data_IF_421127927865
#
_entry.id   IF_421127927865
#
_cell.length_a   1.000
_cell.length_b   1.000
_cell.length_c   1.000
_cell.angle_alpha   90.00
_cell.angle_beta   90.00
_cell.angle_gamma   90.00
#
_symmetry.space_group_name_H-M   'P 1'
#
loop_
_entity.id
_entity.type
_entity.pdbx_description
1 polymer ?
#
# COMPACT_ATOMS: atom_id res chain seq x y z
N UNK A 1 -69.12 12.85 -54.01
CA UNK A 1 -68.23 14.07 -53.49
C UNK A 1 -67.70 13.13 -52.59
N UNK A 2 -66.38 12.94 -52.53
CA UNK A 2 -65.54 11.98 -51.84
C UNK A 2 -65.08 12.21 -50.53
N UNK A 3 -64.73 11.61 -49.48
CA UNK A 3 -63.74 11.91 -48.62
C UNK A 3 -64.94 11.68 -47.30
N UNK A 4 -63.85 11.06 -45.93
CA UNK A 4 -63.65 11.26 -45.06
C UNK A 4 -62.44 11.15 -44.64
N UNK A 5 -61.50 11.83 -44.73
CA UNK A 5 -60.20 11.43 -44.03
C UNK A 5 -60.05 10.71 -42.65
N UNK A 6 -60.28 9.66 -42.32
CA UNK A 6 -59.87 8.67 -40.84
C UNK A 6 -57.91 8.83 -41.11
N UNK A 7 -57.66 9.71 -41.02
CA UNK A 7 -56.03 10.03 -40.39
C UNK A 7 -56.12 9.22 -38.96
N UNK A 8 -56.17 7.79 -39.21
CA UNK A 8 -55.75 7.36 -37.99
C UNK A 8 -54.01 7.45 -38.07
N UNK A 9 -53.94 8.48 -37.02
CA UNK A 9 -52.55 8.26 -36.84
C UNK A 9 -52.12 6.65 -35.78
N UNK A 10 -51.95 5.83 -36.17
CA UNK A 10 -51.49 4.72 -35.66
C UNK A 10 -49.80 4.53 -35.59
N UNK A 11 -49.51 5.74 -35.69
CA UNK A 11 -47.98 5.43 -35.47
C UNK A 11 -47.63 5.82 -33.58
N UNK A 12 -46.56 4.56 -33.51
CA UNK A 12 -46.15 4.66 -31.83
C UNK A 12 -45.21 5.80 -32.48
N UNK A 13 -45.75 6.95 -31.54
CA UNK A 13 -44.48 8.19 -31.41
C UNK A 13 -43.75 7.59 -30.46
N UNK A 14 -42.47 7.69 -31.25
CA UNK A 14 -41.08 6.55 -30.17
C UNK A 14 -40.60 8.13 -29.22
N UNK A 15 -40.38 8.06 -28.09
CA UNK A 15 -40.10 8.84 -27.13
C UNK A 15 -39.15 8.06 -26.35
N UNK A 16 -37.94 8.76 -26.43
CA UNK A 16 -36.54 8.67 -25.57
C UNK A 16 -37.14 9.52 -24.17
N UNK A 17 -36.05 7.93 -23.48
CA UNK A 17 -36.39 8.60 -22.15
C UNK A 17 -36.13 10.20 -21.41
N UNK A 18 -36.72 10.62 -20.61
CA UNK A 18 -36.83 11.79 -20.25
C UNK A 18 -35.52 11.85 -18.88
N UNK A 19 -35.51 10.41 -18.47
CA UNK A 19 -34.42 10.79 -16.92
C UNK A 19 -33.51 8.99 -17.02
N UNK A 20 -32.51 8.97 -16.76
CA UNK A 20 -32.47 7.92 -16.40
C UNK A 20 -31.23 8.36 -15.19
N UNK A 21 -31.68 7.38 -14.13
CA UNK A 21 -31.17 8.07 -12.82
C UNK A 21 -30.70 6.07 -11.96
N UNK A 22 -29.56 6.33 -11.02
CA UNK A 22 -29.44 5.15 -10.97
C UNK A 22 -29.83 5.46 -8.98
N UNK A 23 -29.95 4.56 -8.12
CA UNK A 23 -30.61 4.01 -6.74
C UNK A 23 -29.84 2.98 -6.25
N UNK A 24 -30.18 3.38 -4.72
CA UNK A 24 -29.41 2.27 -4.27
C UNK A 24 -28.13 2.08 -4.24
N UNK A 25 -27.88 3.53 -4.43
CA UNK A 25 -26.02 3.77 -3.85
C UNK A 25 -25.68 3.80 -2.56
N UNK A 26 -25.07 2.95 -2.22
CA UNK A 26 -24.49 2.65 -0.87
C UNK A 26 -22.75 2.59 -0.94
N UNK A 27 -22.24 2.99 -0.01
CA UNK A 27 -21.04 2.11 1.00
C UNK A 27 -21.17 1.21 0.83
N UNK A 28 -19.78 -0.12 0.17
CA UNK A 28 -20.42 -1.58 0.88
C UNK A 28 -18.94 -1.66 1.15
N UNK A 29 -19.02 -3.23 1.96
CA UNK A 29 -17.83 -3.89 2.32
C UNK A 29 -17.17 -4.87 1.39
N UNK A 30 -15.88 -5.17 1.85
CA UNK A 30 -15.16 -6.31 0.49
C UNK A 30 -16.13 -7.75 0.97
N UNK A 31 -16.08 -8.37 -0.31
CA UNK A 31 -17.32 -9.37 -0.57
C UNK A 31 -18.64 -9.28 -0.10
N UNK A 32 -19.02 -8.32 0.23
CA UNK A 32 -20.62 -8.25 0.32
C UNK A 32 -20.94 -7.96 -1.27
N UNK A 33 -22.44 -8.27 -1.15
CA UNK A 33 -23.10 -8.51 -2.64
C UNK A 33 -24.28 -7.60 -2.03
N UNK A 34 -24.59 -6.62 -3.40
CA UNK A 34 -25.16 -5.59 -3.32
C UNK A 34 -25.73 -5.00 -4.69
N UNK A 35 -26.97 -4.43 -4.56
CA UNK A 35 -27.53 -4.21 -6.16
C UNK A 35 -27.66 -2.77 -5.91
N UNK A 36 -27.57 -2.02 -7.01
CA UNK A 36 -27.73 -0.98 -8.02
C UNK A 36 -29.03 -1.13 -9.00
N UNK A 37 -29.82 -0.05 -8.88
CA UNK A 37 -31.09 -0.35 -9.75
C UNK A 37 -30.98 1.47 -10.90
N UNK A 38 -31.68 1.35 -11.97
CA UNK A 38 -31.80 1.64 -12.96
C UNK A 38 -32.65 2.36 -13.32
N UNK A 39 -33.51 3.49 -13.44
CA UNK A 39 -34.60 3.80 -13.50
C UNK A 39 -34.39 4.76 -14.49
N UNK A 40 -35.48 4.51 -15.64
CA UNK A 40 -35.60 4.73 -17.20
C UNK A 40 -37.44 5.43 -17.05
N UNK A 41 -37.08 6.28 -16.95
CA UNK A 41 -38.29 7.29 -16.93
C UNK A 41 -39.29 7.85 -18.67
N UNK A 42 -40.28 7.92 -18.67
CA UNK A 42 -41.51 7.99 -19.62
C UNK A 42 -40.47 7.48 -21.11
N UNK A 43 -40.41 6.29 -20.99
CA UNK A 43 -40.15 5.69 -22.68
C UNK A 43 -41.23 5.24 -23.09
N UNK A 44 -41.16 4.98 -24.73
CA UNK A 44 -42.34 4.29 -25.66
C UNK A 44 -41.10 4.02 -27.04
N UNK A 45 -41.59 2.63 -27.55
CA UNK A 45 -42.20 1.87 -27.11
C UNK A 45 -41.29 0.66 -25.90
N UNK A 46 -41.71 0.44 -24.98
CA UNK A 46 -40.23 -0.27 -23.63
C UNK A 46 -39.81 -1.40 -24.56
N UNK A 47 -40.92 -2.38 -25.43
CA UNK A 47 -40.22 -3.29 -26.25
C UNK A 47 -39.13 -3.37 -27.34
N UNK A 48 -38.47 -1.73 -27.40
CA UNK A 48 -37.46 -1.66 -27.65
C UNK A 48 -36.31 -1.10 -27.58
N UNK A 49 -36.42 -0.85 -26.19
CA UNK A 49 -35.26 -0.12 -25.03
C UNK A 49 -34.31 -1.23 -24.38
N UNK A 50 -33.16 -0.81 -24.86
CA UNK A 50 -32.24 -1.79 -24.12
C UNK A 50 -31.35 -0.85 -23.24
N UNK A 51 -31.17 -1.04 -21.65
CA UNK A 51 -30.65 -0.24 -20.57
C UNK A 51 -29.09 -1.27 -20.66
N UNK A 52 -28.00 -0.05 -20.67
CA UNK A 52 -26.52 -0.97 -20.84
C UNK A 52 -25.88 -0.81 -19.31
N UNK A 53 -25.52 -1.08 -18.61
CA UNK A 53 -24.97 -0.91 -17.56
C UNK A 53 -23.15 -1.07 -18.02
N UNK A 54 -22.55 0.62 -17.90
CA UNK A 54 -20.91 0.33 -18.07
C UNK A 54 -20.53 0.59 -16.57
N UNK A 55 -19.19 -0.20 -16.45
CA UNK A 55 -18.17 0.35 -15.04
C UNK A 55 -17.01 0.43 -16.25
N UNK A 56 -16.69 1.90 -16.07
CA UNK A 56 -15.83 2.78 -16.99
C UNK A 56 -15.80 2.30 -18.37
N UNK A 57 -15.49 1.97 -19.11
CA UNK A 57 -15.01 1.68 -20.51
C UNK A 57 -16.41 0.10 -21.00
N UNK A 58 -16.58 -0.47 -20.25
CA UNK A 58 -16.79 -1.87 -20.08
C UNK A 58 -18.36 -1.83 -19.91
N UNK A 59 -19.07 -2.94 -20.89
CA UNK A 59 -19.96 -2.86 -20.25
C UNK A 59 -20.37 -4.79 -19.90
N UNK A 60 -21.04 -4.21 -18.46
CA UNK A 60 -21.35 -5.78 -17.49
C UNK A 60 -22.41 -6.45 -17.76
N UNK A 61 -23.41 -5.57 -18.54
CA UNK A 61 -25.08 -5.81 -17.85
C UNK A 61 -25.58 -5.64 -19.69
N UNK A 62 -26.20 -6.33 -20.56
CA UNK A 62 -27.43 -5.53 -21.51
C UNK A 62 -28.63 -6.49 -20.93
N UNK A 63 -29.89 -5.35 -20.70
CA UNK A 63 -31.49 -6.07 -20.19
C UNK A 63 -32.51 -5.09 -21.87
N UNK A 64 -33.26 -6.20 -22.13
CA UNK A 64 -34.06 -5.70 -23.19
C UNK A 64 -35.18 -5.95 -22.22
N UNK A 65 -36.45 -5.15 -22.13
CA UNK A 65 -37.13 -5.33 -21.84
C UNK A 65 -38.78 -6.19 -22.82
N UNK A 66 -39.62 -7.27 -22.52
CA UNK A 66 -40.71 -7.41 -23.42
C UNK A 66 -41.75 -6.90 -22.73
N UNK A 67 -42.18 -5.68 -23.26
CA UNK A 67 -43.61 -4.82 -22.87
C UNK A 67 -43.95 -4.57 -24.02
N UNK A 68 -45.73 -4.73 -23.96
CA UNK A 68 -46.46 -5.09 -25.16
C UNK A 68 -47.20 -3.72 -25.06
N UNK A 69 -47.03 -2.54 -24.00
CA UNK A 69 -47.71 -1.28 -24.47
C UNK A 69 -46.86 -0.73 -25.12
N UNK A 70 -47.93 -0.27 -26.10
CA UNK A 70 -47.37 1.20 -27.04
C UNK A 70 -46.95 2.39 -26.38
N UNK A 71 -47.59 2.37 -24.92
CA UNK A 71 -47.75 4.00 -24.19
C UNK A 71 -46.31 4.00 -23.60
N UNK A 72 -46.38 5.37 -23.37
CA UNK A 72 -44.92 5.63 -22.28
C UNK A 72 -44.88 4.54 -21.36
N UNK A 73 -44.28 4.39 -20.81
CA UNK A 73 -44.09 3.76 -19.11
C UNK A 73 -42.17 3.86 -18.57
N UNK A 74 -42.04 3.68 -17.50
CA UNK A 74 -41.12 3.63 -16.84
C UNK A 74 -41.04 2.16 -16.34
N UNK A 75 -39.29 2.01 -16.57
CA UNK A 75 -38.72 0.64 -16.79
C UNK A 75 -37.67 0.81 -15.76
N UNK A 76 -37.00 -0.19 -14.89
CA UNK A 76 -36.14 -0.27 -13.88
C UNK A 76 -35.79 -1.56 -14.45
N UNK A 77 -33.90 -1.46 -14.70
CA UNK A 77 -32.97 -2.56 -14.59
C UNK A 77 -32.23 -2.48 -12.97
N UNK A 78 -31.79 -3.93 -12.85
CA UNK A 78 -31.47 -4.55 -11.61
C UNK A 78 -29.89 -4.80 -11.49
N UNK A 79 -28.64 -4.38 -11.68
CA UNK A 79 -27.41 -5.26 -11.57
C UNK A 79 -26.79 -5.30 -10.34
N UNK A 80 -27.22 -6.66 -10.40
CA UNK A 80 -26.11 -7.49 -8.97
C UNK A 80 -24.41 -7.18 -8.92
N UNK A 81 -24.11 -7.33 -8.05
CA UNK A 81 -22.48 -6.85 -8.27
C UNK A 81 -21.97 -7.54 -6.45
N UNK A 82 -21.04 -8.35 -6.26
CA UNK A 82 -20.03 -8.47 -5.19
C UNK A 82 -19.07 -7.70 -5.02
N UNK A 83 -18.97 -6.94 -3.92
CA UNK A 83 -17.71 -5.89 -3.93
C UNK A 83 -16.04 -6.31 -4.28
N UNK A 84 -15.33 -6.11 -4.74
CA UNK A 84 -14.07 -6.35 -4.50
C UNK A 84 -13.27 -5.14 -4.03
N UNK A 85 -12.07 -5.67 -3.79
CA UNK A 85 -11.64 -4.08 -3.57
C UNK A 85 -10.82 -3.11 -5.11
N UNK A 86 -10.55 -3.74 -5.82
CA UNK A 86 -10.31 -3.61 -6.89
C UNK A 86 -11.50 -2.64 -7.64
N UNK A 87 -12.71 -2.52 -7.26
CA UNK A 87 -13.84 -2.19 -7.74
C UNK A 87 -13.88 -0.24 -6.67
N UNK A 88 -13.23 -0.33 -5.79
CA UNK A 88 -12.76 1.07 -5.29
C UNK A 88 -12.40 1.89 -6.51
N UNK A 89 -13.10 2.71 -6.21
CA UNK A 89 -13.20 4.01 -7.50
C UNK A 89 -12.96 3.52 -8.79
N UNK A 90 -14.04 3.11 -8.91
CA UNK A 90 -14.58 2.57 -10.22
C UNK A 90 -15.64 3.60 -10.77
N UNK A 91 -15.41 4.12 -11.78
CA UNK A 91 -16.95 4.55 -12.25
C UNK A 91 -17.63 3.34 -12.41
N UNK A 92 -19.63 3.93 -12.54
CA UNK A 92 -20.36 2.99 -12.77
C UNK A 92 -21.32 4.52 -13.56
N UNK A 93 -22.36 3.73 -14.48
CA UNK A 93 -22.95 4.22 -14.82
C UNK A 93 -24.25 3.37 -16.09
N UNK A 94 -25.37 3.76 -16.45
CA UNK A 94 -26.05 3.52 -16.85
C UNK A 94 -26.78 3.97 -18.12
N UNK A 95 -27.23 3.59 -19.37
CA UNK A 95 -27.11 3.91 -20.64
C UNK A 95 -28.75 3.40 -20.86
N UNK A 96 -29.48 4.05 -21.15
CA UNK A 96 -31.02 3.68 -21.85
C UNK A 96 -30.37 4.43 -23.40
N UNK A 97 -30.90 2.97 -24.34
CA UNK A 97 -30.71 3.20 -25.78
C UNK A 97 -32.36 2.62 -26.54
N UNK A 98 -32.54 3.32 -27.50
CA UNK A 98 -33.56 2.38 -28.42
C UNK A 98 -33.23 2.34 -29.55
N UNK A 99 -33.13 0.59 -29.81
CA UNK A 99 -32.50 0.11 -31.06
C UNK A 99 -33.55 0.07 -32.10
N UNK A 100 -33.81 1.34 -32.27
CA UNK A 100 -35.10 1.24 -33.72
C UNK A 100 -34.06 1.95 -34.58
N UNK A 101 -32.81 2.00 -34.61
CA UNK A 101 -32.21 2.74 -35.72
C UNK A 101 -30.43 2.14 -35.79
N UNK A 102 -29.53 1.81 -36.75
CA UNK A 102 -28.57 1.61 -36.77
C UNK A 102 -27.36 2.98 -35.65
N UNK A 103 -26.49 2.24 -35.51
CA UNK A 103 -25.66 3.03 -34.15
C UNK A 103 -25.76 4.33 -34.85
N UNK A 104 -25.33 4.87 -35.93
CA UNK A 104 -25.01 5.98 -36.77
C UNK A 104 -26.04 6.92 -36.35
N UNK A 105 -27.08 6.56 -36.98
CA UNK A 105 -28.29 7.53 -37.03
C UNK A 105 -29.52 7.79 -36.03
N UNK A 106 -29.28 6.96 -35.02
CA UNK A 106 -30.07 7.20 -34.39
C UNK A 106 -29.86 8.25 -33.23
N UNK A 107 -30.67 9.04 -32.53
CA UNK A 107 -30.42 9.69 -31.30
C UNK A 107 -29.40 9.22 -30.20
N UNK A 108 -28.99 10.54 -29.65
CA UNK A 108 -27.87 10.18 -28.55
C UNK A 108 -28.55 9.15 -27.67
N UNK A 109 -27.75 8.15 -27.28
CA UNK A 109 -28.33 7.29 -26.07
C UNK A 109 -28.45 8.58 -24.65
N UNK A 110 -29.72 7.92 -23.63
CA UNK A 110 -29.22 8.86 -22.77
C UNK A 110 -28.86 7.98 -21.32
N UNK A 111 -28.16 8.61 -20.63
CA UNK A 111 -27.14 8.24 -19.38
C UNK A 111 -27.62 9.14 -18.36
N UNK A 112 -27.47 7.80 -16.96
CA UNK A 112 -27.61 8.60 -15.96
C UNK A 112 -25.77 9.52 -15.46
N UNK A 113 -26.53 9.96 -14.88
CA UNK A 113 -24.99 10.61 -13.79
C UNK A 113 -24.22 9.82 -13.52
N UNK A 114 -22.81 9.39 -13.57
CA UNK A 114 -21.46 8.94 -13.31
C UNK A 114 -21.55 8.51 -11.99
N UNK A 115 -21.43 7.28 -11.11
CA UNK A 115 -21.20 7.30 -9.93
C UNK A 115 -19.96 6.50 -9.12
N UNK A 116 -18.94 7.14 -8.43
CA UNK A 116 -18.08 6.57 -8.40
C UNK A 116 -17.87 5.79 -7.34
N UNK A 117 -17.90 4.10 -7.72
CA UNK A 117 -17.85 2.92 -6.27
C UNK A 117 -17.14 2.79 -4.93
N UNK A 118 -17.60 2.96 -4.17
CA UNK A 118 -16.91 2.62 -2.83
C UNK A 118 -16.91 1.46 -2.25
N UNK A 119 -15.48 1.25 -1.88
CA UNK A 119 -15.69 -0.63 -1.45
C UNK A 119 -14.53 -0.16 0.03
N UNK A 120 -15.23 -0.49 1.14
CA UNK A 120 -14.40 -0.74 2.49
C UNK A 120 -14.09 -1.71 2.87
N UNK A 121 -12.65 -2.10 2.77
CA UNK A 121 -11.36 -3.20 2.92
C UNK A 121 -10.38 -2.41 3.58
N UNK A 122 -9.98 -4.45 4.64
CA UNK A 122 -9.32 -3.77 5.52
C UNK A 122 -7.53 -3.27 4.79
N UNK A 123 -6.29 -2.85 5.73
CA UNK A 123 -5.11 -2.62 5.34
C UNK A 123 -4.37 -3.67 4.79
N UNK A 124 -3.66 -3.72 3.39
CA UNK A 124 -2.85 -4.49 2.73
C UNK A 124 -1.77 -3.95 2.27
N UNK A 125 -0.56 -4.67 2.56
CA UNK A 125 0.97 -4.19 2.82
C UNK A 125 1.24 -4.33 1.40
N UNK A 126 2.16 -3.44 0.81
CA UNK A 126 2.45 -3.21 -1.05
C UNK A 126 2.97 -4.74 -0.74
N UNK A 127 4.10 -4.37 0.24
CA UNK A 127 4.89 -5.81 0.58
C UNK A 127 5.16 -6.57 2.07
N UNK A 128 4.28 -7.45 1.79
CA UNK A 128 3.71 -8.40 3.19
C UNK A 128 4.66 -8.87 4.16
N UNK A 129 5.82 -9.35 3.30
CA UNK A 129 6.85 -10.11 4.29
C UNK A 129 7.34 -9.21 5.47
N UNK A 130 8.06 -9.99 6.52
CA UNK A 130 8.55 -9.30 6.93
C UNK A 130 10.20 -9.50 6.30
N UNK A 131 11.06 -8.05 7.17
CA UNK A 131 11.90 -7.77 6.49
C UNK A 131 13.23 -8.13 7.28
N UNK A 132 14.26 -8.97 7.19
CA UNK A 132 15.65 -8.63 8.13
C UNK A 132 16.74 -7.65 7.23
N UNK A 133 17.14 -6.62 7.92
CA UNK A 133 17.77 -5.92 6.87
C UNK A 133 19.42 -5.75 8.22
N UNK A 134 20.35 -5.89 7.56
CA UNK A 134 21.26 -6.10 8.14
C UNK A 134 22.25 -3.79 7.87
N UNK A 135 22.37 -3.34 9.01
CA UNK A 135 22.81 -2.38 8.55
C UNK A 135 24.37 -1.71 9.19
N UNK A 136 25.27 -1.17 8.66
CA UNK A 136 26.94 -0.69 8.72
C UNK A 136 26.46 0.14 10.16
N UNK A 137 27.63 0.62 10.79
CA UNK A 137 27.08 1.09 11.96
C UNK A 137 27.54 2.71 11.31
N UNK A 138 26.92 3.55 11.68
CA UNK A 138 26.65 5.03 11.69
C UNK A 138 25.87 5.43 10.26
N UNK A 139 25.09 4.35 9.55
CA UNK A 139 23.96 4.81 8.65
C UNK A 139 22.91 4.66 9.16
N UNK A 140 21.53 4.87 8.11
CA UNK A 140 20.27 5.16 8.20
C UNK A 140 19.58 4.04 6.97
N UNK A 141 18.54 3.20 7.42
CA UNK A 141 17.82 2.64 6.63
C UNK A 141 16.35 3.25 6.32
N UNK A 142 15.78 2.92 5.32
CA UNK A 142 13.89 3.35 5.15
C UNK A 142 13.46 2.22 5.21
N UNK A 143 12.58 2.15 6.28
CA UNK A 143 11.34 0.91 7.00
C UNK A 143 10.67 1.88 5.93
N UNK A 144 10.11 0.49 4.98
CA UNK A 144 8.77 0.69 3.80
C UNK A 144 7.53 0.22 4.63
N UNK A 145 6.39 0.60 4.90
CA UNK A 145 5.17 -0.35 5.78
C UNK A 145 4.16 0.35 5.01
N UNK A 146 4.20 0.98 3.35
CA UNK A 146 2.75 1.05 2.69
C UNK A 146 2.21 0.00 2.27
N UNK A 147 0.86 0.69 3.43
CA UNK A 147 -0.47 -0.47 2.79
C UNK A 147 -1.37 0.59 2.01
N UNK A 148 -2.43 -0.41 1.63
CA UNK A 148 -3.31 0.11 0.85
C UNK A 148 -4.90 -0.39 1.16
N UNK A 149 -5.66 0.96 1.49
CA UNK A 149 -7.17 0.28 2.50
C UNK A 149 -7.96 1.48 2.05
N UNK A 150 -9.21 1.11 2.35
CA UNK A 150 -10.38 1.97 2.33
C UNK A 150 -10.90 1.56 3.67
N UNK A 151 -11.36 2.85 3.87
CA UNK A 151 -10.66 3.81 4.18
C UNK A 151 -9.32 3.78 4.35
N UNK A 152 -8.55 5.56 4.11
CA UNK A 152 -6.96 5.72 4.09
C UNK A 152 -6.46 5.13 5.37
N UNK A 153 -5.57 3.87 5.61
CA UNK A 153 -5.24 3.49 6.98
C UNK A 153 -4.17 4.68 7.63
N UNK A 154 -4.17 4.53 8.66
CA UNK A 154 -3.54 5.33 9.93
C UNK A 154 -2.45 3.99 10.25
N UNK A 155 -0.74 4.83 10.60
CA UNK A 155 0.20 4.32 10.96
C UNK A 155 0.91 4.19 12.12
N UNK A 156 1.23 3.21 12.64
CA UNK A 156 1.25 3.25 14.23
C UNK A 156 2.95 2.58 14.61
N UNK A 157 4.19 3.42 14.97
CA UNK A 157 5.08 2.28 14.83
C UNK A 157 5.74 2.05 16.20
N UNK A 158 6.07 0.58 16.48
CA UNK A 158 6.86 0.40 18.09
C UNK A 158 8.23 0.12 17.68
N UNK A 159 9.05 0.57 18.17
CA UNK A 159 10.11 0.39 18.49
C UNK A 159 10.89 0.14 19.49
N UNK A 160 12.47 -1.13 19.36
CA UNK A 160 12.35 -2.04 19.65
C UNK A 160 13.22 -1.57 21.40
N UNK A 161 13.25 -0.58 21.81
CA UNK A 161 13.97 0.25 22.63
C UNK A 161 13.36 1.29 23.49
N UNK A 162 12.28 1.29 24.55
CA UNK A 162 11.50 2.80 24.44
C UNK A 162 12.57 3.59 25.36
N UNK A 163 12.94 3.40 25.62
CA UNK A 163 14.08 4.38 26.67
C UNK A 163 14.98 5.68 25.99
N UNK A 164 15.27 5.52 24.62
CA UNK A 164 15.51 7.19 24.14
C UNK A 164 14.98 7.72 22.36
N UNK A 165 14.10 7.01 22.31
CA UNK A 165 13.53 7.72 21.17
C UNK A 165 12.16 8.66 21.96
N UNK A 166 11.69 8.46 22.84
CA UNK A 166 10.64 9.32 23.36
C UNK A 166 11.02 10.87 23.46
N UNK A 167 12.34 11.50 23.28
CA UNK A 167 12.08 13.02 22.84
C UNK A 167 12.27 13.00 20.88
N UNK A 168 11.72 12.39 20.24
CA UNK A 168 11.18 12.52 18.77
C UNK A 168 9.79 11.52 18.65
N UNK A 169 8.98 11.70 19.81
CA UNK A 169 7.33 11.21 19.91
C UNK A 169 6.84 12.20 19.70
N UNK A 170 6.31 12.21 18.30
CA UNK A 170 5.16 12.48 17.70
C UNK A 170 4.11 11.29 17.43
N UNK A 171 3.16 10.55 17.19
CA UNK A 171 2.47 9.61 16.64
C UNK A 171 3.34 9.37 14.78
N UNK A 172 4.27 8.55 14.48
CA UNK A 172 4.67 8.66 13.53
C UNK A 172 3.50 7.96 12.60
N UNK A 173 2.44 8.86 12.25
CA UNK A 173 0.96 8.30 11.13
C UNK A 173 1.88 8.45 9.85
N UNK A 174 2.95 7.84 9.42
CA UNK A 174 3.27 7.76 8.30
C UNK A 174 3.84 6.62 7.89
N UNK A 175 3.63 5.87 6.90
CA UNK A 175 3.99 4.84 5.96
C UNK A 175 5.70 4.68 6.07
N UNK A 176 6.74 5.35 6.15
CA UNK A 176 7.48 5.44 5.51
C UNK A 176 8.60 6.07 7.11
N UNK A 177 9.44 4.99 7.36
CA UNK A 177 10.58 5.36 8.57
C UNK A 177 11.96 5.65 8.31
N UNK A 178 12.88 6.64 9.14
CA UNK A 178 13.96 6.32 8.95
C UNK A 178 14.47 5.78 10.24
N UNK A 179 15.30 4.52 10.37
CA UNK A 179 15.83 4.12 11.31
C UNK A 179 17.74 4.27 11.46
N UNK A 180 18.00 4.28 12.63
CA UNK A 180 19.47 4.61 12.78
C UNK A 180 19.69 3.28 12.84
N UNK A 181 21.36 3.06 12.79
CA UNK A 181 22.35 1.70 12.97
C UNK A 181 22.32 2.00 14.84
N UNK A 182 22.16 2.78 15.13
CA UNK A 182 22.40 3.13 16.51
C UNK A 182 21.66 2.63 17.37
N UNK A 183 20.25 1.92 16.38
CA UNK A 183 19.34 1.32 17.62
C UNK A 183 18.71 0.18 16.60
N UNK A 184 19.44 -0.82 16.89
CA UNK A 184 19.46 -2.50 16.14
C UNK A 184 18.46 -3.01 16.82
N UNK A 185 17.37 -3.90 16.09
CA UNK A 185 16.34 -4.31 16.90
C UNK A 185 15.20 -4.48 15.75
N UNK A 186 14.00 -4.97 16.64
CA UNK A 186 12.42 -4.98 15.70
C UNK A 186 11.51 -3.79 16.01
N UNK A 187 11.57 -3.40 14.65
CA UNK A 187 10.91 -2.13 14.56
C UNK A 187 9.25 -2.69 13.72
N UNK A 188 8.54 -2.54 14.73
CA UNK A 188 6.89 -3.17 14.50
C UNK A 188 6.50 -1.76 14.14
N UNK A 189 5.42 -2.14 12.53
CA UNK A 189 4.83 -1.08 11.98
C UNK A 189 3.13 -1.92 12.03
N UNK A 190 2.00 -1.08 12.43
CA UNK A 190 0.96 -1.09 12.25
C UNK A 190 0.03 -0.41 11.66
N UNK A 191 -0.92 -0.83 10.82
CA UNK A 191 -1.46 -0.25 9.92
C UNK A 191 -3.10 -0.51 10.10
N UNK A 192 -3.86 0.85 10.11
CA UNK A 192 -5.11 0.27 10.99
C UNK A 192 -5.77 1.32 9.79
N UNK A 193 -7.45 0.84 9.66
CA UNK A 193 -8.71 1.58 9.13
C UNK A 193 -9.76 1.00 10.15
N UNK A 194 -11.28 1.40 9.73
CA UNK A 194 -12.16 0.81 10.19
C UNK A 194 -12.67 -0.51 9.96
N UNK A 195 -11.56 -1.11 8.99
CA UNK A 195 -12.48 -2.19 8.18
C UNK A 195 -10.98 -3.64 9.19
N UNK A 196 -10.07 -3.14 9.55
CA UNK A 196 -9.17 -4.38 10.20
C UNK A 196 -7.95 -3.25 10.48
N UNK A 197 -6.50 -4.15 10.65
CA UNK A 197 -5.59 -3.98 11.23
C UNK A 197 -4.32 -4.75 10.81
N UNK A 198 -3.33 -4.66 10.29
CA UNK A 198 -2.28 -5.75 9.70
C UNK A 198 -0.92 -4.36 10.19
N UNK A 199 0.18 -5.68 10.71
CA UNK A 199 1.41 -5.95 11.29
C UNK A 199 2.50 -6.01 10.68
N UNK A 200 3.64 -5.62 10.30
CA UNK A 200 4.63 -5.58 9.61
C UNK A 200 6.31 -5.69 10.69
N UNK A 201 6.85 -6.56 10.57
CA UNK A 201 8.13 -6.77 11.34
C UNK A 201 9.29 -6.30 10.45
N UNK A 202 10.41 -5.48 10.91
CA UNK A 202 11.34 -5.09 10.30
C UNK A 202 12.68 -5.65 11.40
N UNK A 203 13.17 -6.27 11.12
CA UNK A 203 14.26 -7.11 12.12
C UNK A 203 15.79 -6.13 11.73
N UNK A 204 16.28 -5.38 12.10
CA UNK A 204 17.79 -4.93 12.55
C UNK A 204 18.37 -5.47 12.94
N UNK A 205 19.56 -5.91 12.24
CA UNK A 205 21.11 -6.06 12.65
C UNK A 205 22.29 -5.50 11.82
N UNK A 206 22.48 -5.72 13.05
CA UNK A 206 24.96 -4.61 12.48
C UNK A 206 25.13 -5.60 11.72
N UNK A 207 25.69 -4.93 10.93
CA UNK A 207 26.47 -5.98 9.47
C UNK A 207 27.69 -6.23 10.29
N UNK A 208 28.39 -7.94 9.75
CA UNK A 208 29.41 -7.82 10.21
C UNK A 208 30.68 -6.98 9.73
N UNK A 209 31.47 -6.67 10.57
CA UNK A 209 32.42 -6.10 10.32
C UNK A 209 33.04 -6.79 9.44
N UNK A 210 33.57 -6.52 7.85
CA UNK A 210 34.78 -7.55 7.46
C UNK A 210 35.73 -7.77 7.83
N UNK A 211 36.14 -9.07 8.58
CA UNK A 211 37.39 -9.94 8.98
C UNK A 211 38.47 -9.30 8.15
N UNK A 212 38.42 -8.79 6.86
CA UNK A 212 39.71 -9.06 5.70
C UNK A 212 40.34 -7.96 6.33
N UNK A 213 39.85 -6.80 6.98
CA UNK A 213 40.52 -5.25 7.49
C UNK A 213 40.97 -5.58 8.52
N UNK A 214 40.43 -6.56 9.10
CA UNK A 214 41.10 -6.42 10.66
C UNK A 214 42.52 -7.77 10.51
N UNK A 215 41.99 -8.59 9.50
CA UNK A 215 43.02 -9.65 9.14
C UNK A 215 44.47 -9.02 8.49
N UNK A 216 44.33 -8.46 7.49
CA UNK A 216 45.02 -7.29 7.07
C UNK A 216 45.98 -6.21 7.50
N UNK A 217 45.13 -5.88 8.39
CA UNK A 217 46.30 -4.93 9.81
C UNK A 217 47.09 -5.96 11.16
N UNK A 218 46.54 -6.97 11.07
CA UNK A 218 47.10 -7.85 12.17
C UNK A 218 48.24 -8.53 11.62
N UNK A 219 48.15 -9.00 10.28
CA UNK A 219 49.19 -9.28 9.33
C UNK A 219 50.69 -7.89 9.09
N UNK A 220 49.95 -7.06 8.68
CA UNK A 220 51.03 -5.87 8.47
C UNK A 220 51.92 -5.59 9.13
N UNK A 221 50.82 -6.09 10.73
CA UNK A 221 51.96 -5.62 12.29
C UNK A 221 52.69 -6.94 13.03
N UNK A 222 52.58 -7.92 12.17
CA UNK A 222 53.23 -9.32 12.17
C UNK A 222 54.33 -9.37 11.40
N UNK A 223 54.13 -9.20 10.30
CA UNK A 223 55.17 -9.04 8.95
C UNK A 223 56.36 -7.73 9.78
N UNK A 224 55.62 -6.55 10.11
CA UNK A 224 56.75 -5.20 10.66
C UNK A 224 57.20 -5.42 11.98
N UNK A 225 56.54 -6.36 12.51
CA UNK A 225 57.39 -7.20 13.73
C UNK A 225 58.50 -8.28 13.71
N UNK A 226 58.01 -8.67 12.35
CA UNK A 226 59.46 -9.83 11.83
C UNK A 226 60.39 -9.07 11.35
N UNK A 227 60.28 -8.17 10.72
CA UNK A 227 60.96 -7.40 9.75
C UNK A 227 61.85 -6.65 11.19
N UNK A 228 61.47 -5.85 11.98
CA UNK A 228 62.04 -5.33 12.79
C UNK A 228 63.46 -6.43 13.73
N UNK A 229 63.13 -7.79 14.29
CA UNK A 229 63.22 -8.75 14.99
C UNK A 229 64.61 -9.20 13.83
N UNK A 230 64.13 -9.40 12.66
CA UNK A 230 65.69 -9.50 11.77
C UNK A 230 66.57 -8.08 11.55
N UNK A 231 66.33 -6.86 12.01
CA UNK A 231 67.24 -5.94 11.55
C UNK A 231 67.87 -5.77 13.10
N UNK A 232 67.22 -6.43 14.23
CA UNK A 232 67.91 -6.41 15.46
C UNK A 232 69.12 -7.21 15.60
N UNK A 233 68.47 -8.63 14.68
CA UNK A 233 69.84 -10.24 14.36
C UNK A 233 70.87 -9.26 14.34
N UNK A 234 70.36 -8.87 12.22
CA UNK A 234 71.83 -8.24 11.48
C UNK A 234 72.36 -7.00 11.58
N UNK A 235 72.12 -6.48 12.59
CA UNK A 235 72.60 -4.83 13.19
C UNK A 235 73.23 -5.06 14.32
N UNK A 236 73.82 -6.07 14.70
CA UNK A 236 74.75 -6.29 16.28
C UNK A 236 75.33 -4.75 15.82
N UNK A 237 74.96 -3.59 17.15
CA UNK A 237 75.41 -2.86 17.30
C UNK A 237 76.84 -3.13 17.12
N UNK A 238 78.28 -2.34 17.16
CA UNK A 238 79.30 -2.64 16.96
C UNK A 238 80.32 -2.28 18.47
N UNK A 239 79.30 -1.84 19.67
CA UNK A 239 79.66 -2.19 20.75
C UNK A 239 78.68 -2.73 21.76
N UNK A 240 78.48 -3.93 22.56
CA UNK A 240 78.04 -4.59 23.09
C UNK A 240 77.37 -3.82 24.21
N UNK A 241 76.23 -4.05 24.80
CA UNK A 241 75.55 -4.44 26.00
C UNK A 241 74.21 -3.92 25.78
N UNK A 242 73.41 -4.79 25.88
CA UNK A 242 72.09 -4.76 26.17
C UNK A 242 71.71 -4.70 27.68
N UNK A 243 71.73 -3.98 28.22
CA UNK A 243 71.19 -4.04 29.78
C UNK A 243 69.73 -3.51 29.77
N UNK A 244 68.83 -4.44 29.47
CA UNK A 244 67.91 -4.51 30.41
C UNK A 244 68.04 -4.40 32.08
N UNK A 245 67.56 -3.06 32.58
CA UNK A 245 67.79 -2.72 33.84
C UNK A 245 66.22 -3.60 33.93
N UNK A 246 66.61 -4.88 35.17
CA UNK A 246 65.21 -5.33 35.85
C UNK A 246 64.69 -3.58 36.92
N UNK A 247 63.66 -3.54 36.56
CA UNK A 247 62.95 -2.95 37.81
C UNK A 247 63.01 -3.83 38.68
N UNK A 248 63.58 -3.65 39.78
CA UNK A 248 63.52 -4.48 41.00
C UNK A 248 62.25 -3.65 41.48
N UNK A 249 61.10 -4.17 42.01
CA UNK A 249 59.89 -3.61 43.00
C UNK A 249 60.69 -3.93 44.39
N UNK A 250 60.43 -3.00 44.71
CA UNK A 250 60.77 -3.01 46.13
C UNK A 250 59.57 -3.61 46.90
N UNK A 251 60.84 -4.74 47.51
CA UNK A 251 59.39 -5.93 48.55
C UNK A 251 59.55 -5.29 49.45
N UNK A 252 58.39 -4.59 50.06
CA UNK A 252 58.12 -4.00 51.47
C UNK A 252 58.56 -4.26 52.76
N UNK A 253 59.55 -4.07 53.22
CA UNK A 253 60.09 -4.28 54.91
C UNK A 253 58.86 -4.26 55.74
N UNK A 254 58.73 -4.87 56.56
CA UNK A 254 57.48 -4.66 57.54
C UNK A 254 58.57 -4.23 58.69
N UNK A 255 57.93 -3.01 59.59
CA UNK A 255 59.00 -2.39 60.71
C UNK A 255 57.35 -2.51 61.62
N UNK A 256 57.95 -3.95 62.50
CA UNK A 256 57.45 -4.08 63.32
C UNK A 256 58.23 -3.58 64.64
N UNK A 257 57.86 -2.73 65.25
CA UNK A 257 58.56 -2.64 66.86
C UNK A 257 58.78 -0.76 67.15
N UNK A 258 57.14 -0.49 68.40
CA UNK A 258 57.60 0.17 69.38
C UNK A 258 57.79 -0.18 70.61
N UNK A 259 58.38 0.12 71.24
CA UNK A 259 58.78 0.08 73.10
C UNK A 259 58.75 1.36 73.48
N UNK A 260 58.07 1.19 74.43
CA UNK A 260 57.34 2.01 75.70
C UNK A 260 56.06 2.88 75.97
#
# INVERSE_FOLDING_TARGET
MMWPFIFSCLIACTEMPDSVSLKNLRTVEEGQQFAIQCDVVNVAPARNLSVLWHKGNYIMKSETFDESSPSNVSKSSVLTLTAHRDDDGAEIRCEAKLNLWPEEQGPPPVRSEAHTLTVLYPPTFTNASNENLEMTVGSKISLNCTARGNPVPSYHWQFPNFTQVWYRSHDVNLPILTASSEFPGVYTCTASNSQGTVTKYFIITEAPREPTVVAAIVRLLVAFGLLLFLACLVFPTHRGIFSCKKVDYLQGQPTSSVPV
#
